data_IF_459826487014
#
_entry.id   IF_459826487014
#
_cell.length_a   1.000
_cell.length_b   1.000
_cell.length_c   1.000
_cell.angle_alpha   90.00
_cell.angle_beta   90.00
_cell.angle_gamma   90.00
#
_symmetry.space_group_name_H-M   'P 1'
#
loop_
_entity.id
_entity.type
_entity.pdbx_description
1 polymer ?
#
# COMPACT_ATOMS: atom_id res chain seq x y z
N UNK A 1 2.26 -19.79 -16.04
CA UNK A 1 1.52 -19.12 -14.93
C UNK A 1 0.96 -18.44 -15.94
N UNK A 2 -0.73 -17.58 -15.47
CA UNK A 2 -1.19 -17.01 -16.49
C UNK A 2 -2.18 -15.65 -14.79
N UNK A 3 -2.19 -14.70 -15.14
CA UNK A 3 -2.73 -13.87 -14.09
C UNK A 3 -4.20 -13.15 -14.94
N UNK A 4 -5.33 -13.12 -14.67
CA UNK A 4 -6.33 -12.39 -14.69
C UNK A 4 -6.33 -11.04 -13.75
N UNK A 5 -6.41 -9.72 -14.98
CA UNK A 5 -6.18 -8.69 -14.78
C UNK A 5 -7.04 -7.21 -15.10
N UNK A 6 -7.41 -6.95 -13.63
CA UNK A 6 -8.75 -5.50 -13.90
C UNK A 6 -7.41 -4.63 -14.61
N UNK A 7 -8.06 -3.67 -15.46
CA UNK A 7 -7.56 -2.97 -15.76
C UNK A 7 -8.47 -1.56 -15.63
N UNK A 8 -7.95 -0.55 -15.55
CA UNK A 8 -8.58 0.74 -15.27
C UNK A 8 -8.78 1.13 -17.60
N UNK A 9 -9.87 0.27 -17.78
CA UNK A 9 -9.93 0.26 -19.20
C UNK A 9 -11.57 0.86 -19.20
N UNK A 10 -12.93 1.54 -20.08
CA UNK A 10 -14.26 1.62 -19.89
C UNK A 10 -14.42 0.50 -21.07
N UNK A 11 -14.39 -0.84 -21.14
CA UNK A 11 -15.18 -1.35 -21.92
C UNK A 11 -16.73 -1.40 -21.48
N UNK A 12 -17.15 -1.75 -23.01
CA UNK A 12 -18.72 -2.36 -22.89
C UNK A 12 -19.09 -3.01 -21.48
N UNK A 13 -18.41 -4.38 -21.71
CA UNK A 13 -18.23 -5.43 -20.63
C UNK A 13 -17.25 -4.94 -19.00
N UNK A 14 -18.01 -4.51 -18.09
CA UNK A 14 -17.44 -3.31 -16.56
C UNK A 14 -16.82 -4.74 -16.44
N UNK A 15 -17.26 -6.11 -16.36
CA UNK A 15 -16.51 -7.07 -15.13
C UNK A 15 -15.38 -8.14 -16.31
N UNK A 16 -15.19 -7.16 -17.00
CA UNK A 16 -13.85 -8.45 -18.24
C UNK A 16 -12.53 -7.80 -17.91
N UNK A 17 -12.22 -8.88 -17.27
CA UNK A 17 -10.41 -9.16 -16.97
C UNK A 17 -9.70 -9.43 -17.74
N UNK A 18 -8.44 -8.79 -18.11
CA UNK A 18 -7.55 -9.85 -19.21
C UNK A 18 -6.58 -10.28 -19.02
N UNK A 19 -6.23 -11.39 -19.70
CA UNK A 19 -5.12 -12.45 -19.26
C UNK A 19 -3.80 -12.13 -19.70
N UNK A 20 -2.97 -12.32 -19.10
CA UNK A 20 -1.77 -12.05 -19.24
C UNK A 20 -0.81 -13.13 -18.68
N UNK A 21 0.49 -13.48 -19.52
CA UNK A 21 1.51 -14.35 -19.17
C UNK A 21 2.49 -13.86 -17.92
N UNK A 22 2.82 -14.80 -16.88
CA UNK A 22 3.62 -14.18 -15.90
C UNK A 22 5.23 -14.68 -16.12
N UNK A 23 6.14 -13.50 -16.75
CA UNK A 23 7.64 -13.93 -16.75
C UNK A 23 8.07 -14.80 -15.57
N UNK A 24 8.87 -15.84 -15.78
CA UNK A 24 9.68 -16.79 -14.57
C UNK A 24 10.47 -16.11 -13.41
N UNK A 25 10.96 -14.76 -14.18
CA UNK A 25 11.17 -13.81 -12.97
C UNK A 25 10.60 -12.99 -11.75
N UNK A 26 9.63 -13.11 -11.86
CA UNK A 26 8.18 -12.53 -11.19
C UNK A 26 7.31 -13.31 -11.00
N UNK A 27 7.04 -13.25 -9.31
CA UNK A 27 5.36 -13.95 -8.48
C UNK A 27 4.93 -12.76 -8.79
N UNK A 28 3.42 -13.61 -8.79
CA UNK A 28 2.44 -12.53 -9.13
C UNK A 28 1.00 -13.58 -8.05
N UNK A 29 0.65 -12.72 -6.75
CA UNK A 29 -0.55 -13.21 -6.42
C UNK A 29 -1.69 -12.39 -6.68
N UNK A 30 -2.86 -12.65 -6.44
CA UNK A 30 -4.45 -12.25 -5.93
C UNK A 30 -4.21 -11.12 -5.31
N UNK A 31 -4.53 -9.83 -5.77
CA UNK A 31 -4.37 -8.20 -4.98
C UNK A 31 -3.18 -7.70 -5.50
N UNK A 32 -2.38 -8.22 -6.12
CA UNK A 32 -0.80 -7.46 -6.85
C UNK A 32 -1.62 -6.14 -7.31
N UNK A 33 -1.09 -5.09 -7.71
CA UNK A 33 -0.93 -3.97 -8.20
C UNK A 33 0.20 -4.45 -9.58
N UNK A 34 -0.05 -4.50 -10.88
CA UNK A 34 0.84 -4.71 -11.77
C UNK A 34 0.83 -3.66 -13.00
N UNK A 35 1.82 -4.15 -13.46
CA UNK A 35 1.84 -3.10 -14.94
C UNK A 35 1.88 -4.16 -16.22
N UNK A 36 0.84 -3.58 -17.07
CA UNK A 36 0.59 -4.73 -18.11
C UNK A 36 0.63 -3.64 -19.50
N UNK A 37 1.01 -4.15 -21.20
CA UNK A 37 1.13 -3.95 -22.16
C UNK A 37 -0.42 -3.66 -22.38
N UNK A 38 -0.95 -2.11 -22.64
CA UNK A 38 -2.16 -2.45 -23.08
C UNK A 38 -2.75 -1.71 -24.71
N UNK A 39 -2.79 -2.29 -25.78
CA UNK A 39 -2.62 -1.49 -26.99
C UNK A 39 -1.28 -0.84 -26.52
N UNK A 40 -1.13 0.46 -27.43
CA UNK A 40 0.11 1.20 -27.43
C UNK A 40 0.40 1.60 -26.15
N UNK A 41 0.17 1.61 -25.00
CA UNK A 41 1.14 2.25 -23.75
C UNK A 41 0.60 1.04 -22.58
N UNK A 42 1.60 0.85 -21.40
CA UNK A 42 1.54 0.11 -20.38
C UNK A 42 0.25 0.85 -19.50
N UNK A 43 -0.70 -0.03 -19.26
CA UNK A 43 -1.60 0.68 -17.75
C UNK A 43 -1.39 -0.39 -16.69
N UNK A 44 -1.91 0.42 -15.40
CA UNK A 44 -1.85 -0.45 -14.37
C UNK A 44 -2.83 -1.43 -14.01
N UNK A 45 -2.86 -2.19 -13.69
CA UNK A 45 -4.00 -3.24 -13.29
C UNK A 45 -3.90 -4.14 -11.86
N UNK A 46 -4.62 -4.75 -11.57
CA UNK A 46 -4.99 -5.51 -10.21
C UNK A 46 -5.08 -6.64 -10.38
N UNK A 47 -4.47 -7.94 -10.21
CA UNK A 47 -4.33 -9.32 -9.94
C UNK A 47 -5.97 -9.70 -9.66
N UNK A 48 -6.53 -10.28 -10.16
CA UNK A 48 -7.93 -10.73 -9.95
C UNK A 48 -7.78 -12.36 -9.41
N UNK A 49 -7.15 -13.09 -10.12
CA UNK A 49 -7.03 -14.63 -10.22
C UNK A 49 -5.50 -15.07 -10.85
N UNK A 50 -4.65 -16.26 -10.78
CA UNK A 50 -3.80 -17.01 -11.32
C UNK A 50 -4.38 -18.44 -11.30
N UNK A 51 -3.65 -18.80 -12.83
CA UNK A 51 -3.94 -20.16 -13.14
C UNK A 51 -3.17 -20.48 -13.73
N UNK A 52 -2.51 -22.13 -14.06
CA UNK A 52 -1.52 -22.23 -14.31
C UNK A 52 -1.92 -22.62 -15.91
N UNK A 53 -3.49 -22.70 -16.58
CA UNK A 53 -3.89 -22.68 -17.38
C UNK A 53 -4.25 -21.49 -18.40
N UNK A 54 -4.51 -21.43 -19.54
CA UNK A 54 -5.13 -20.20 -20.34
C UNK A 54 -5.74 -21.35 -21.90
N UNK A 55 -7.00 -20.21 -21.95
CA UNK A 55 -7.72 -21.10 -22.91
C UNK A 55 -7.28 -20.19 -24.16
N UNK A 56 -6.34 -19.00 -24.15
CA UNK A 56 -6.18 -18.17 -25.63
C UNK A 56 -4.77 -18.10 -26.05
N UNK A 57 -4.99 -17.81 -27.55
CA UNK A 57 -3.66 -17.96 -27.92
C UNK A 57 -3.42 -16.36 -27.96
N UNK A 58 -2.00 -16.47 -28.35
CA UNK A 58 -1.14 -14.97 -28.14
C UNK A 58 -1.25 -14.22 -27.10
N UNK A 59 -0.65 -14.80 -25.65
CA UNK A 59 -0.34 -13.73 -24.66
C UNK A 59 0.70 -13.15 -25.03
N UNK A 60 0.33 -11.55 -24.19
CA UNK A 60 1.33 -10.56 -23.68
C UNK A 60 1.68 -10.58 -22.21
N UNK A 61 2.96 -10.84 -22.39
CA UNK A 61 3.65 -10.95 -21.19
C UNK A 61 3.27 -9.60 -19.89
N UNK A 62 3.14 -9.84 -19.08
CA UNK A 62 2.97 -8.25 -17.86
C UNK A 62 4.68 -7.92 -17.65
N UNK A 63 4.47 -6.87 -17.55
CA UNK A 63 5.77 -5.26 -17.85
C UNK A 63 6.19 -5.32 -16.64
N UNK A 64 5.70 -5.31 -14.85
CA UNK A 64 6.45 -5.58 -13.97
C UNK A 64 5.56 -5.58 -12.86
N UNK A 65 5.40 -6.02 -11.36
CA UNK A 65 4.74 -6.15 -10.50
C UNK A 65 5.27 -5.11 -9.78
N UNK A 66 4.04 -3.89 -8.72
CA UNK A 66 4.08 -3.16 -7.98
C UNK A 66 4.95 -3.68 -6.01
N UNK A 67 6.08 -2.74 -6.09
CA UNK A 67 6.40 -3.82 -4.93
C UNK A 67 5.70 -3.48 -3.94
N UNK A 68 6.39 -4.56 -2.61
CA UNK A 68 5.21 -4.40 -1.20
C UNK A 68 3.78 -4.69 -1.34
N UNK A 69 2.94 -5.32 -2.44
CA UNK A 69 1.85 -6.13 -2.62
C UNK A 69 2.39 -6.70 -1.90
N UNK A 70 1.13 -8.20 -1.71
CA UNK A 70 -0.23 -7.84 -2.13
C UNK A 70 -1.21 -6.57 -1.70
N UNK A 71 -1.85 -5.80 -1.95
CA UNK A 71 -2.66 -4.87 -1.61
C UNK A 71 -3.70 -4.62 -1.59
N UNK A 72 -4.33 -5.56 -1.78
CA UNK A 72 -5.73 -5.92 -1.74
C UNK A 72 -6.06 -7.90 -1.30
N UNK A 73 -6.64 -7.89 -0.06
CA UNK A 73 -6.95 -8.98 0.46
C UNK A 73 -7.87 -9.50 -0.73
N UNK A 74 -7.80 -11.06 -0.45
CA UNK A 74 -8.92 -11.94 -1.53
C UNK A 74 -10.08 -11.76 -1.33
N UNK A 75 -10.71 -11.63 0.55
CA UNK A 75 -11.98 -11.29 0.99
C UNK A 75 -12.16 -10.25 0.25
N UNK A 76 -11.43 -9.09 0.14
CA UNK A 76 -11.78 -7.57 -0.39
C UNK A 76 -11.76 -7.41 -1.95
N UNK A 77 -10.89 -8.24 -2.73
CA UNK A 77 -11.46 -8.22 -4.05
C UNK A 77 -12.50 -9.13 -4.35
N UNK A 78 -13.31 -10.00 -3.45
CA UNK A 78 -14.56 -10.75 -3.24
C UNK A 78 -15.66 -9.68 -3.75
N UNK A 79 -15.40 -8.64 -2.51
CA UNK A 79 -16.30 -7.35 -2.14
C UNK A 79 -16.07 -6.50 -3.55
N UNK A 80 -14.94 -5.96 -4.25
CA UNK A 80 -14.83 -4.87 -5.14
C UNK A 80 -15.37 -5.78 -6.23
N UNK A 81 -15.20 -7.19 -6.59
CA UNK A 81 -16.11 -7.56 -8.01
C UNK A 81 -17.58 -7.54 -7.23
N UNK A 82 -17.89 -7.92 -6.31
CA UNK A 82 -20.04 -7.50 -5.72
C UNK A 82 -19.89 -6.27 -6.37
N UNK A 83 -19.24 -5.10 -5.40
CA UNK A 83 -19.25 -3.77 -6.27
C UNK A 83 -19.56 -3.40 -7.40
N UNK A 84 -18.63 -4.01 -8.12
CA UNK A 84 -18.21 -3.55 -9.84
C UNK A 84 -19.89 -3.95 -10.17
N UNK A 85 -20.20 -5.08 -9.95
CA UNK A 85 -21.42 -6.07 -10.52
C UNK A 85 -22.83 -4.84 -10.60
N UNK A 86 -22.98 -4.99 -8.78
CA UNK A 86 -23.91 -4.57 -8.07
C UNK A 86 -24.37 -2.98 -8.83
N UNK A 87 -23.00 -2.28 -8.51
CA UNK A 87 -22.72 -0.68 -8.93
C UNK A 87 -22.86 -0.74 -10.21
N UNK A 88 -22.76 -1.68 -11.30
CA UNK A 88 -22.11 -1.31 -12.72
C UNK A 88 -20.69 -0.69 -12.99
N UNK A 89 -20.34 -0.72 -11.92
CA UNK A 89 -18.70 -0.07 -12.35
C UNK A 89 -17.34 -0.86 -12.88
N UNK A 90 -16.35 -0.83 -13.39
CA UNK A 90 -14.96 -1.33 -13.66
C UNK A 90 -14.77 -2.05 -12.32
N UNK A 91 -14.32 -3.53 -12.43
CA UNK A 91 -13.69 -3.82 -11.43
C UNK A 91 -12.26 -3.04 -10.78
N UNK A 92 -11.74 -2.57 -11.68
CA UNK A 92 -10.27 -1.77 -11.59
C UNK A 92 -11.07 -0.35 -10.71
N UNK A 93 -11.35 0.17 -11.03
CA UNK A 93 -12.28 1.34 -9.59
C UNK A 93 -13.02 0.73 -8.66
N UNK A 94 -13.57 -0.64 -8.64
CA UNK A 94 -13.50 -0.74 -7.47
C UNK A 94 -12.73 -1.08 -6.34
N UNK A 95 -11.92 -1.35 -6.72
CA UNK A 95 -10.44 -1.76 -6.24
C UNK A 95 -9.85 -1.20 -5.75
N UNK A 96 -9.92 0.57 -6.10
CA UNK A 96 -9.12 1.88 -6.17
C UNK A 96 -9.14 2.37 -4.77
N UNK A 97 -10.39 2.54 -4.25
CA UNK A 97 -10.67 2.86 -3.03
C UNK A 97 -10.19 1.74 -1.70
N UNK A 98 -9.62 0.52 -1.87
CA UNK A 98 -9.38 -0.31 -1.47
C UNK A 98 -7.68 0.00 -1.43
N UNK A 99 -7.05 0.41 -1.90
CA UNK A 99 -5.70 0.62 -2.11
C UNK A 99 -5.52 1.79 -1.14
N UNK A 100 -3.82 1.21 -0.37
CA UNK A 100 -3.56 2.31 0.30
C UNK A 100 -3.01 3.49 -0.12
N UNK A 101 -3.05 4.23 0.66
CA UNK A 101 -2.72 5.77 -0.13
C UNK A 101 -1.21 6.00 -0.92
N UNK A 102 -1.36 6.15 -2.17
CA UNK A 102 0.01 6.63 -2.98
C UNK A 102 0.25 5.13 -3.34
N UNK A 103 -0.24 3.96 -3.36
CA UNK A 103 -0.28 2.65 -4.23
C UNK A 103 -0.79 2.85 -5.19
N UNK A 104 -2.23 3.42 -6.03
CA UNK A 104 -2.37 4.04 -7.27
C UNK A 104 -1.23 4.59 -7.89
N UNK A 105 -0.38 3.93 -8.76
CA UNK A 105 0.67 4.69 -9.20
C UNK A 105 0.21 5.63 -10.99
N UNK A 106 -0.15 7.16 -10.93
CA UNK A 106 -0.17 7.54 -12.28
C UNK A 106 0.78 7.36 -13.28
N UNK A 107 0.77 6.95 -14.46
CA UNK A 107 1.95 6.64 -15.37
C UNK A 107 1.75 7.96 -15.72
N UNK A 108 2.81 9.15 -15.46
CA UNK A 108 3.26 10.27 -16.04
C UNK A 108 3.50 10.21 -17.39
N UNK A 109 3.49 10.69 -18.56
CA UNK A 109 4.23 10.53 -19.87
C UNK A 109 4.71 12.05 -19.80
N UNK A 110 5.91 11.71 -20.09
CA UNK A 110 6.82 13.32 -20.15
C UNK A 110 6.94 13.43 -21.43
N UNK A 111 6.74 14.49 -21.55
CA UNK A 111 7.67 14.81 -23.21
C UNK A 111 9.09 15.98 -23.25
N UNK A 112 9.81 15.14 -24.19
CA UNK A 112 11.29 16.03 -24.71
C UNK A 112 11.20 16.52 -25.86
N UNK A 113 11.78 17.01 -25.95
CA UNK A 113 12.40 17.50 -27.55
C UNK A 113 13.98 16.63 -27.66
N UNK A 114 13.50 15.89 -28.99
CA UNK A 114 14.77 15.33 -29.41
C UNK A 114 15.79 15.84 -30.25
N UNK A 115 16.85 15.16 -30.60
CA UNK A 115 17.86 15.72 -31.29
C UNK A 115 17.74 16.54 -32.59
N UNK A 116 16.26 15.61 -33.34
CA UNK A 116 15.69 16.38 -34.45
C UNK A 116 15.21 17.75 -34.40
N UNK A 117 14.49 17.88 -32.64
CA UNK A 117 14.21 19.37 -32.48
C UNK A 117 15.40 20.51 -32.27
N UNK A 118 16.23 20.26 -32.26
CA UNK A 118 17.47 21.24 -32.28
C UNK A 118 17.74 21.06 -33.85
N UNK A 119 17.88 20.31 -34.83
CA UNK A 119 17.92 20.40 -36.41
C UNK A 119 16.64 21.78 -36.99
N UNK A 120 15.49 21.44 -36.64
CA UNK A 120 14.46 22.59 -36.44
C UNK A 120 14.52 24.02 -36.55
N UNK A 121 15.18 23.57 -35.28
CA UNK A 121 15.51 25.31 -34.55
C UNK A 121 16.43 26.06 -35.62
N UNK A 122 17.59 24.90 -35.90
CA UNK A 122 18.42 25.61 -36.72
C UNK A 122 18.50 25.75 -38.20
N UNK A 123 16.92 25.51 -38.57
CA UNK A 123 16.49 25.90 -40.23
C UNK A 123 17.20 24.98 -41.07
N UNK A 124 17.29 23.91 -40.63
CA UNK A 124 18.61 23.03 -41.85
C UNK A 124 17.08 22.30 -42.77
N UNK A 125 17.49 22.56 -43.76
CA UNK A 125 16.67 22.78 -45.22
C UNK A 125 16.18 20.92 -45.21
N UNK A 126 15.06 20.66 -44.94
CA UNK A 126 14.19 19.57 -45.28
C UNK A 126 12.91 19.29 -44.36
N UNK A 127 12.84 20.26 -43.04
CA UNK A 127 11.85 19.76 -41.78
C UNK A 127 11.05 21.21 -41.74
N UNK A 128 9.97 20.99 -42.97
CA UNK A 128 8.91 22.16 -42.79
C UNK A 128 7.89 22.20 -41.32
N UNK A 129 7.51 22.45 -40.53
CA UNK A 129 6.70 22.42 -39.67
C UNK A 129 5.57 23.25 -39.58
N UNK A 130 4.47 23.47 -39.19
CA UNK A 130 3.49 24.38 -39.11
C UNK A 130 4.04 25.01 -38.16
N UNK A 131 3.28 26.32 -38.20
CA UNK A 131 3.51 27.77 -37.11
C UNK A 131 2.75 27.10 -35.99
N UNK A 132 1.67 26.60 -35.75
CA UNK A 132 1.24 25.40 -34.77
C UNK A 132 1.79 24.81 -33.75
N UNK A 133 3.01 24.02 -34.75
CA UNK A 133 3.55 22.81 -34.22
C UNK A 133 4.90 23.72 -33.68
N UNK A 134 5.32 25.40 -34.44
CA UNK A 134 5.98 25.36 -33.67
C UNK A 134 5.85 26.36 -32.32
N UNK A 135 4.84 26.78 -32.34
CA UNK A 135 3.98 27.48 -30.89
C UNK A 135 4.39 26.34 -29.80
N UNK A 136 3.66 24.79 -30.37
CA UNK A 136 3.67 24.17 -29.45
C UNK A 136 5.62 23.49 -29.07
N UNK A 137 6.22 23.43 -30.31
CA UNK A 137 7.77 22.92 -29.77
C UNK A 137 8.60 24.06 -29.27
N UNK A 138 8.02 25.51 -28.91
CA UNK A 138 8.67 26.34 -28.25
C UNK A 138 8.28 26.12 -26.64
N UNK A 139 7.21 25.78 -26.17
CA UNK A 139 6.54 25.22 -25.35
C UNK A 139 7.13 23.91 -24.39
N UNK A 140 7.78 23.06 -25.38
CA UNK A 140 8.95 22.71 -24.71
C UNK A 140 10.43 23.08 -24.34
N UNK A 141 10.97 22.34 -23.37
CA UNK A 141 11.85 22.90 -22.46
C UNK A 141 13.26 22.62 -23.57
N UNK A 142 14.04 23.46 -23.48
CA UNK A 142 15.37 23.21 -24.51
C UNK A 142 16.22 22.04 -23.80
N UNK A 143 16.21 22.23 -22.34
CA UNK A 143 17.11 20.73 -21.85
C UNK A 143 15.79 20.15 -20.37
N UNK A 144 15.79 19.07 -20.20
CA UNK A 144 14.94 18.21 -19.52
C UNK A 144 13.61 17.74 -20.03
N UNK A 145 12.21 17.58 -19.64
CA UNK A 145 11.40 17.19 -19.67
C UNK A 145 10.03 17.37 -18.77
N UNK A 146 8.99 17.77 -19.39
CA UNK A 146 7.94 18.24 -18.95
C UNK A 146 6.39 17.10 -19.36
N UNK A 147 6.08 17.28 -17.90
CA UNK A 147 4.68 16.20 -18.03
C UNK A 147 3.29 16.24 -18.88
N UNK A 148 3.19 15.36 -20.20
CA UNK A 148 2.35 15.70 -21.12
C UNK A 148 0.87 16.42 -20.55
N UNK A 149 0.32 16.01 -19.35
CA UNK A 149 -0.99 16.94 -18.85
C UNK A 149 -0.44 18.23 -18.75
N UNK A 150 0.60 18.53 -17.97
CA UNK A 150 0.99 20.31 -17.73
C UNK A 150 0.73 20.86 -19.41
N UNK A 151 1.81 20.05 -20.40
CA UNK A 151 1.93 20.78 -21.35
C UNK A 151 0.53 21.25 -22.39
N UNK A 152 -0.34 20.33 -22.09
CA UNK A 152 -1.73 20.38 -22.77
C UNK A 152 -2.32 21.20 -22.43
N UNK A 153 -2.23 21.71 -20.82
CA UNK A 153 -2.96 22.88 -20.06
C UNK A 153 -2.20 24.07 -20.87
N UNK A 154 -1.01 24.23 -20.85
CA UNK A 154 -0.37 25.49 -21.11
C UNK A 154 -0.36 26.22 -22.71
N UNK A 155 -0.44 24.58 -23.87
CA UNK A 155 -0.54 24.90 -25.18
C UNK A 155 -2.18 24.86 -25.69
N UNK A 156 -3.19 24.42 -24.76
CA UNK A 156 -4.27 24.61 -24.55
C UNK A 156 -4.90 22.70 -25.50
N UNK A 157 -6.04 22.49 -25.30
CA UNK A 157 -6.40 20.75 -25.87
C UNK A 157 -6.49 21.06 -27.54
N UNK A 158 -6.85 22.24 -27.99
CA UNK A 158 -6.83 22.46 -29.74
C UNK A 158 -5.72 22.16 -30.08
N UNK A 159 -4.31 22.26 -29.78
CA UNK A 159 -3.33 21.68 -29.86
C UNK A 159 -2.55 20.66 -29.81
N UNK A 160 -3.51 20.14 -29.14
CA UNK A 160 -2.78 18.19 -28.44
C UNK A 160 -2.53 17.68 -29.87
N UNK A 161 -3.53 17.70 -31.07
CA UNK A 161 -2.92 17.29 -32.26
C UNK A 161 -1.65 17.37 -32.88
N UNK A 162 -1.40 18.81 -32.87
CA UNK A 162 0.17 19.12 -33.29
C UNK A 162 0.69 18.69 -32.32
N UNK A 163 0.97 18.68 -31.18
CA UNK A 163 2.40 18.02 -29.73
C UNK A 163 2.27 16.34 -30.41
N UNK A 164 0.89 15.25 -31.07
CA UNK A 164 0.69 13.88 -31.65
C UNK A 164 1.96 14.13 -32.82
N UNK A 165 1.38 15.26 -33.46
CA UNK A 165 2.34 14.84 -34.81
C UNK A 165 4.00 15.42 -34.97
N UNK A 166 4.25 15.92 -33.84
CA UNK A 166 5.47 16.31 -33.30
C UNK A 166 6.03 14.68 -33.25
N UNK A 167 5.50 14.18 -32.20
CA UNK A 167 6.16 12.69 -31.52
C UNK A 167 6.05 11.74 -32.44
N UNK A 168 4.72 11.73 -33.53
CA UNK A 168 5.19 10.63 -34.95
C UNK A 168 6.13 11.36 -35.52
N UNK A 169 6.29 12.45 -35.72
CA UNK A 169 7.91 12.88 -36.60
C UNK A 169 8.93 12.59 -35.80
N UNK A 170 8.52 12.21 -34.77
CA UNK A 170 10.35 12.20 -33.79
C UNK A 170 10.78 13.53 -33.54
N UNK A 171 9.83 14.52 -33.50
CA UNK A 171 11.03 15.91 -33.43
C UNK A 171 10.51 15.94 -31.60
N UNK A 172 9.38 15.48 -31.26
CA UNK A 172 9.28 14.74 -29.90
C UNK A 172 9.23 13.48 -29.10
N UNK A 173 9.93 13.36 -27.96
CA UNK A 173 10.11 11.68 -27.59
C UNK A 173 9.28 12.15 -26.19
N UNK A 174 8.53 10.97 -26.10
CA UNK A 174 7.68 10.78 -24.83
C UNK A 174 8.00 9.51 -24.56
N UNK A 175 8.21 9.80 -23.05
CA UNK A 175 8.78 8.56 -21.96
C UNK A 175 7.93 8.61 -20.89
N UNK A 176 7.33 7.39 -20.78
CA UNK A 176 6.45 6.71 -20.19
C UNK A 176 6.72 6.44 -18.82
N UNK A 177 7.03 7.71 -17.54
CA UNK A 177 7.65 7.60 -16.64
C UNK A 177 6.93 7.11 -15.36
N UNK A 178 6.93 5.95 -14.82
CA UNK A 178 6.55 5.88 -13.25
C UNK A 178 6.51 6.62 -12.09
N UNK A 179 6.03 6.87 -11.36
CA UNK A 179 5.58 7.43 -10.43
C UNK A 179 5.98 6.83 -9.17
N UNK A 180 7.62 7.24 -8.82
CA UNK A 180 7.92 5.98 -7.71
C UNK A 180 6.95 6.41 -6.53
N UNK A 181 6.64 4.96 -5.95
CA UNK A 181 5.79 5.19 -4.54
C UNK A 181 6.05 6.07 -3.64
N UNK A 182 5.19 7.43 -3.32
CA UNK A 182 5.76 8.06 -2.00
C UNK A 182 5.70 7.27 -0.63
N UNK A 183 4.60 6.28 -0.59
CA UNK A 183 4.77 5.42 0.47
C UNK A 183 5.77 4.41 0.38
N UNK A 184 6.83 4.25 0.34
CA UNK A 184 7.93 3.43 0.69
C UNK A 184 7.20 2.48 2.41
N UNK A 185 7.27 2.01 2.59
CA UNK A 185 7.49 0.86 3.68
C UNK A 185 8.07 1.66 4.43
N UNK A 186 8.59 2.19 5.64
CA UNK A 186 9.37 3.03 6.73
C UNK A 186 10.02 1.73 7.12
N UNK A 187 11.13 1.30 6.69
CA UNK A 187 11.94 0.48 8.12
C UNK A 187 12.44 0.93 9.11
N UNK A 188 12.47 0.91 10.16
CA UNK A 188 13.22 1.33 11.32
C UNK A 188 14.09 -0.15 11.55
N UNK A 189 15.77 0.16 12.56
CA UNK A 189 16.36 -0.40 12.63
C UNK A 189 16.41 -0.94 14.09
N UNK A 190 16.29 -1.69 14.76
CA UNK A 190 15.76 -2.26 15.62
C UNK A 190 17.34 -2.86 16.24
N UNK A 191 17.66 -3.09 17.47
CA UNK A 191 18.60 -3.26 18.19
C UNK A 191 18.56 -4.58 19.09
N UNK A 192 19.05 -5.72 18.81
CA UNK A 192 19.03 -6.83 19.38
C UNK A 192 20.72 -7.49 20.39
N UNK A 193 20.72 -8.03 20.87
CA UNK A 193 21.22 -9.04 21.66
C UNK A 193 21.62 -10.21 20.93
N UNK A 194 22.99 -10.49 20.06
CA UNK A 194 23.14 -11.76 19.35
C UNK A 194 22.92 -12.69 20.20
N UNK A 195 23.41 -13.05 21.15
CA UNK A 195 23.02 -13.94 22.38
C UNK A 195 22.39 -13.51 23.79
N UNK A 196 21.54 -14.24 24.16
CA UNK A 196 20.94 -14.16 25.53
C UNK A 196 21.14 -15.00 26.61
N UNK A 197 21.12 -14.35 27.89
CA UNK A 197 20.89 -14.90 29.24
C UNK A 197 22.74 -14.78 29.76
N UNK A 198 23.44 -16.31 29.81
CA UNK A 198 25.01 -15.79 30.75
C UNK A 198 26.31 -15.03 29.46
N UNK A 199 25.51 -15.33 28.61
CA UNK A 199 26.79 -14.56 27.44
C UNK A 199 26.34 -12.55 27.60
N UNK A 200 25.04 -12.39 27.32
CA UNK A 200 24.87 -10.98 27.60
C UNK A 200 25.27 -10.57 28.63
N UNK A 201 24.76 -11.18 30.04
CA UNK A 201 25.99 -10.96 31.23
C UNK A 201 27.48 -10.64 31.29
N UNK A 202 27.76 -11.70 30.93
CA UNK A 202 29.65 -11.58 30.63
C UNK A 202 29.80 -10.33 29.90
N UNK A 203 29.23 -10.40 28.82
CA UNK A 203 29.52 -9.08 27.86
C UNK A 203 29.51 -7.86 28.79
N UNK A 204 28.18 -7.80 29.61
CA UNK A 204 28.15 -6.10 30.38
C UNK A 204 29.02 -6.57 31.42
N UNK A 205 29.25 -7.78 31.81
CA UNK A 205 31.11 -7.52 32.96
C UNK A 205 32.12 -7.40 32.27
N UNK A 206 32.29 -7.69 31.53
CA UNK A 206 33.36 -6.84 30.55
C UNK A 206 33.30 -5.43 30.18
N UNK A 207 32.43 -4.55 30.07
CA UNK A 207 31.92 -3.17 29.90
C UNK A 207 32.61 -2.76 31.09
N UNK A 208 31.94 -2.76 32.55
CA UNK A 208 32.56 -3.01 33.68
C UNK A 208 33.92 -2.75 33.71
N UNK A 209 33.94 -3.52 33.54
CA UNK A 209 35.52 -4.01 33.82
C UNK A 209 36.76 -3.25 33.06
N UNK A 210 36.30 -2.85 32.02
CA UNK A 210 36.90 -1.68 30.87
C UNK A 210 36.17 -0.23 31.44
N UNK A 211 35.70 0.34 32.06
CA UNK A 211 35.01 1.18 33.01
C UNK A 211 33.88 1.98 32.10
N UNK A 212 33.23 0.95 31.25
CA UNK A 212 32.30 1.63 30.26
C UNK A 212 31.18 1.20 31.05
N UNK A 213 30.46 1.63 32.07
CA UNK A 213 29.23 1.48 32.83
C UNK A 213 27.96 1.95 31.94
N UNK A 214 28.03 3.23 31.21
CA UNK A 214 26.84 3.41 30.20
C UNK A 214 27.09 1.81 29.33
N UNK A 215 27.66 2.09 28.44
CA UNK A 215 27.68 0.38 27.50
C UNK A 215 27.39 -0.76 27.98
N UNK A 216 27.79 -0.99 29.41
CA UNK A 216 27.32 -2.70 30.47
C UNK A 216 25.66 -2.40 30.41
N UNK A 217 25.43 -0.94 30.86
CA UNK A 217 23.97 -0.85 31.35
C UNK A 217 23.10 -0.82 30.07
N UNK A 218 23.37 -0.63 28.92
CA UNK A 218 22.57 -0.43 27.65
C UNK A 218 22.53 -2.50 27.52
N UNK A 219 23.80 -2.96 27.43
CA UNK A 219 23.45 -4.06 27.03
C UNK A 219 22.33 -5.10 28.51
N UNK A 220 22.84 -4.85 29.32
CA UNK A 220 22.02 -5.22 30.59
C UNK A 220 19.81 -4.98 30.12
N UNK A 221 20.44 -3.83 29.60
CA UNK A 221 18.54 -3.02 29.55
C UNK A 221 18.15 -4.27 28.56
N UNK A 222 19.01 -4.50 26.93
CA UNK A 222 18.90 -5.13 25.97
C UNK A 222 18.29 -6.86 26.75
N UNK A 223 19.36 -6.95 27.50
CA UNK A 223 18.94 -8.38 27.97
C UNK A 223 17.63 -8.97 29.13
N UNK A 224 17.27 -7.64 29.73
CA UNK A 224 15.83 -7.45 30.16
C UNK A 224 14.64 -7.59 29.29
N UNK A 225 14.79 -6.78 27.86
CA UNK A 225 13.73 -6.51 27.49
C UNK A 225 13.23 -7.45 26.64
N UNK A 226 14.18 -8.57 25.93
CA UNK A 226 13.76 -9.92 25.35
C UNK A 226 13.26 -10.01 24.40
N UNK A 227 13.18 -8.48 23.49
CA UNK A 227 12.60 -7.94 22.42
C UNK A 227 13.73 -6.84 21.44
N UNK A 228 13.81 -6.94 20.30
CA UNK A 228 14.31 -6.03 20.00
C UNK A 228 13.98 -4.46 20.12
N UNK A 229 14.76 -3.49 20.53
CA UNK A 229 14.22 -2.31 20.71
C UNK A 229 14.89 -1.24 19.81
N UNK A 230 13.84 -0.33 19.25
CA UNK A 230 14.22 0.54 18.24
C UNK A 230 15.62 1.26 18.33
N UNK A 231 16.62 1.82 17.57
CA UNK A 231 17.70 2.24 17.56
C UNK A 231 17.26 3.94 18.00
N UNK A 232 16.22 4.47 17.82
CA UNK A 232 15.62 5.60 18.18
C UNK A 232 15.37 5.64 20.10
N UNK A 233 14.22 5.07 20.08
CA UNK A 233 14.64 4.59 21.87
C UNK A 233 15.47 4.63 22.60
N UNK A 234 16.68 3.89 22.48
CA UNK A 234 17.83 3.43 22.78
C UNK A 234 18.49 4.94 22.34
N UNK A 235 18.55 5.90 21.81
CA UNK A 235 19.39 6.83 21.06
C UNK A 235 18.66 7.46 22.26
N UNK A 236 17.62 7.84 22.82
CA UNK A 236 16.87 8.99 23.97
C UNK A 236 17.22 8.51 25.32
N UNK A 237 17.29 7.36 25.35
CA UNK A 237 17.65 6.62 26.68
C UNK A 237 19.11 6.58 26.92
N UNK A 238 20.33 6.32 26.47
CA UNK A 238 21.48 5.85 26.46
C UNK A 238 22.09 7.02 25.40
N UNK A 239 21.67 7.43 24.92
CA UNK A 239 22.40 8.59 24.04
C UNK A 239 23.16 7.86 22.82
N UNK A 240 23.04 8.62 21.81
CA UNK A 240 24.15 8.27 20.11
C UNK A 240 24.89 7.61 20.23
N UNK A 241 26.08 8.52 21.10
CA UNK A 241 27.50 7.69 21.19
C UNK A 241 27.69 6.53 21.31
N UNK A 242 27.14 6.07 22.80
CA UNK A 242 27.06 4.52 23.08
C UNK A 242 26.45 3.42 22.01
N UNK A 243 25.70 3.96 21.83
CA UNK A 243 24.18 3.56 20.90
C UNK A 243 25.54 2.66 19.60
N UNK A 244 26.14 3.62 19.09
CA UNK A 244 27.09 3.43 17.68
C UNK A 244 27.83 2.74 18.25
N UNK A 245 28.56 3.19 19.54
CA UNK A 245 29.96 2.60 19.64
C UNK A 245 29.88 1.02 20.22
N UNK A 246 28.67 0.20 20.60
CA UNK A 246 28.56 -1.15 20.43
C UNK A 246 27.85 -1.78 19.30
N UNK A 247 27.34 -0.96 18.47
CA UNK A 247 26.83 -1.09 17.04
C UNK A 247 28.34 -1.66 16.33
N UNK A 248 29.36 -0.79 16.39
CA UNK A 248 30.68 -0.37 15.75
C UNK A 248 31.73 -1.34 16.27
N UNK A 249 31.25 -2.23 17.30
CA UNK A 249 32.04 -3.17 18.39
C UNK A 249 31.09 -4.62 18.10
N UNK A 250 30.22 -4.53 16.86
CA UNK A 250 29.63 -5.73 16.49
C UNK A 250 28.79 -6.82 17.92
N UNK A 251 29.01 -6.13 19.10
CA UNK A 251 28.19 -6.25 20.28
C UNK A 251 26.32 -6.69 20.30
N UNK A 252 26.03 -6.10 19.29
CA UNK A 252 24.41 -6.46 19.20
C UNK A 252 24.43 -6.63 17.33
N UNK A 253 22.84 -6.78 17.27
CA UNK A 253 22.75 -7.46 16.05
C UNK A 253 21.76 -6.18 15.69
N UNK A 254 21.95 -5.74 14.18
CA UNK A 254 20.98 -5.01 13.84
C UNK A 254 20.07 -5.69 12.88
N UNK A 255 18.68 -5.53 12.90
CA UNK A 255 17.18 -5.89 12.62
C UNK A 255 16.71 -4.74 11.87
N UNK A 256 16.41 -4.83 10.40
CA UNK A 256 15.54 -3.82 9.82
C UNK A 256 14.21 -4.18 10.37
N UNK A 257 13.47 -3.77 10.70
CA UNK A 257 12.00 -4.26 10.88
C UNK A 257 11.12 -3.28 10.28
N UNK A 258 9.97 -3.89 8.97
CA UNK A 258 8.99 -3.16 8.77
C UNK A 258 8.27 -2.41 9.49
N UNK A 259 8.17 -0.98 10.12
CA UNK A 259 6.78 -0.48 11.25
C UNK A 259 6.02 -0.39 10.47
N UNK A 260 4.89 -1.52 10.81
CA UNK A 260 3.04 -0.41 10.69
C UNK A 260 2.95 0.48 11.31
N UNK A 261 2.26 1.50 10.95
CA UNK A 261 2.11 2.63 11.47
C UNK A 261 1.19 2.67 12.76
N UNK A 262 1.65 2.57 13.79
CA UNK A 262 0.72 2.41 14.78
C UNK A 262 0.25 3.46 15.29
N UNK A 263 -0.82 4.20 14.85
CA UNK A 263 -0.84 5.74 15.25
C UNK A 263 -1.53 5.38 17.06
N UNK A 264 -1.88 4.21 17.13
CA UNK A 264 -2.32 4.44 18.56
C UNK A 264 -0.91 4.45 19.69
N UNK A 265 0.10 4.48 19.42
CA UNK A 265 0.99 5.09 20.03
C UNK A 265 0.81 6.37 21.30
N UNK A 266 0.58 7.38 20.66
CA UNK A 266 -0.14 8.58 21.13
C UNK A 266 -1.16 8.40 21.84
N UNK A 267 -1.98 7.74 21.84
CA UNK A 267 -2.90 7.83 22.89
C UNK A 267 -2.93 7.02 23.90
N UNK A 268 -2.92 8.22 24.92
CA UNK A 268 -3.23 7.56 26.35
C UNK A 268 -4.32 7.34 26.80
N UNK A 269 -4.48 6.20 26.61
CA UNK A 269 -6.04 5.01 27.33
C UNK A 269 -6.23 6.10 28.57
N UNK A 270 -7.73 6.46 28.96
CA UNK A 270 -8.33 6.70 29.53
C UNK A 270 -8.58 5.50 30.24
N UNK A 271 -8.43 5.04 31.60
CA UNK A 271 -8.92 4.35 32.33
C UNK A 271 -10.50 4.65 32.11
N UNK A 272 -11.12 3.89 31.80
CA UNK A 272 -12.79 4.22 31.63
C UNK A 272 -13.35 3.59 32.88
N UNK A 273 -14.23 4.39 33.31
CA UNK A 273 -14.99 3.83 34.73
C UNK A 273 -16.10 2.83 33.93
N UNK A 274 -15.66 1.27 34.42
CA UNK A 274 -16.81 0.48 33.99
C UNK A 274 -18.01 0.93 34.22
N UNK A 275 -19.11 1.06 33.13
CA UNK A 275 -20.40 1.41 33.51
C UNK A 275 -21.08 0.01 33.78
N UNK A 276 -22.22 0.10 34.70
CA UNK A 276 -23.32 -0.66 34.82
C UNK A 276 -24.09 -1.05 34.08
N UNK A 277 -24.26 -2.27 33.04
CA UNK A 277 -25.33 -2.43 31.93
C UNK A 277 -26.56 -2.39 32.57
N UNK A 278 -27.76 -1.61 31.79
CA UNK A 278 -29.14 -1.68 31.97
C UNK A 278 -29.17 -3.28 31.63
N UNK A 279 -30.39 -4.34 32.78
CA UNK A 279 -30.80 -5.14 32.22
C UNK A 279 -31.19 -5.59 30.42
N UNK A 280 -31.51 -4.83 29.60
CA UNK A 280 -31.76 -4.06 28.13
C UNK A 280 -30.89 -4.40 27.63
N UNK A 281 -29.21 -3.37 27.94
CA UNK A 281 -28.06 -3.50 27.24
C UNK A 281 -27.30 -4.81 27.57
N UNK A 282 -27.61 -5.37 28.84
CA UNK A 282 -26.81 -6.92 28.96
C UNK A 282 -27.70 -7.62 28.42
N UNK A 283 -28.40 -7.91 27.81
CA UNK A 283 -29.47 -8.95 26.89
C UNK A 283 -28.65 -9.04 25.88
N UNK A 284 -28.70 -7.54 25.34
CA UNK A 284 -28.21 -7.04 24.20
C UNK A 284 -26.56 -7.47 23.41
N UNK A 285 -25.84 -6.80 24.32
CA UNK A 285 -24.84 -7.44 24.96
C UNK A 285 -24.36 -8.87 24.48
N UNK A 286 -24.97 -9.38 25.46
CA UNK A 286 -25.02 -11.01 25.68
C UNK A 286 -24.90 -11.74 24.07
N UNK A 287 -25.87 -11.60 23.93
CA UNK A 287 -26.79 -11.86 22.59
C UNK A 287 -25.96 -12.00 20.85
N UNK A 288 -25.42 -10.71 21.19
CA UNK A 288 -24.25 -10.23 20.22
C UNK A 288 -22.77 -11.01 20.49
N UNK A 289 -22.44 -11.20 21.59
CA UNK A 289 -21.33 -11.86 21.99
C UNK A 289 -21.44 -13.12 22.02
N UNK A 290 -22.12 -14.20 22.04
CA UNK A 290 -22.14 -15.28 21.91
C UNK A 290 -22.54 -15.58 20.41
N UNK A 291 -23.17 -14.67 19.86
CA UNK A 291 -23.29 -15.09 17.74
C UNK A 291 -21.46 -14.89 17.23
N UNK A 292 -20.35 -13.43 18.31
CA UNK A 292 -19.31 -13.47 18.03
C UNK A 292 -18.14 -14.33 17.95
N UNK A 293 -18.78 -15.32 19.15
CA UNK A 293 -17.73 -16.56 19.73
C UNK A 293 -18.11 -17.89 19.00
N UNK A 294 -19.48 -17.51 18.73
CA UNK A 294 -19.74 -18.72 17.19
C UNK A 294 -19.09 -18.65 16.26
N UNK A 295 -18.84 -17.76 15.58
CA UNK A 295 -17.89 -17.20 14.05
C UNK A 295 -16.85 -18.32 14.45
N UNK A 296 -16.64 -19.57 13.72
CA UNK A 296 -15.73 -19.82 13.39
C UNK A 296 -14.66 -19.25 12.61
N UNK A 297 -13.70 -19.65 12.91
CA UNK A 297 -11.87 -19.34 12.95
C UNK A 297 -11.78 -19.42 11.41
N UNK A 298 -11.58 -18.45 10.87
CA UNK A 298 -11.61 -18.93 9.05
C UNK A 298 -10.20 -18.82 9.05
N UNK A 299 -10.24 -20.29 8.80
CA UNK A 299 -8.34 -20.22 8.33
C UNK A 299 -8.34 -20.36 7.00
N UNK A 300 -7.46 -19.40 6.88
CA UNK A 300 -7.03 -18.38 5.50
C UNK A 300 -6.84 -19.04 4.16
N UNK A 301 -7.22 -20.46 4.11
CA UNK A 301 -7.64 -20.71 2.84
C UNK A 301 -8.48 -21.16 2.33
N UNK A 302 -9.38 -21.68 3.33
CA UNK A 302 -10.77 -21.75 2.74
C UNK A 302 -12.26 -21.32 3.27
N UNK A 303 -12.54 -20.00 2.03
CA UNK A 303 -13.25 -18.86 1.87
C UNK A 303 -14.56 -19.80 1.16
N UNK A 304 -14.64 -20.89 1.89
CA UNK A 304 -16.55 -21.30 1.19
C UNK A 304 -17.20 -20.42 1.66
N UNK A 305 -18.31 -20.26 1.12
CA UNK A 305 -19.49 -19.30 0.50
C UNK A 305 -19.90 -19.84 2.32
N UNK A 306 -19.80 -19.56 3.36
CA UNK A 306 -20.92 -19.54 4.23
C UNK A 306 -22.03 -18.53 4.44
N UNK A 307 -22.56 -18.55 3.17
CA UNK A 307 -23.84 -17.63 3.20
C UNK A 307 -24.68 -17.27 4.72
N UNK A 308 -24.25 -18.42 5.90
CA UNK A 308 -25.20 -18.88 6.90
C UNK A 308 -24.35 -19.06 8.06
N UNK A 309 -23.44 -17.64 8.12
CA UNK A 309 -22.73 -17.37 9.39
C UNK A 309 -22.42 -16.30 9.42
N UNK A 310 -22.81 -14.93 8.68
CA UNK A 310 -22.84 -13.74 9.42
C UNK A 310 -24.37 -12.88 10.35
N UNK A 311 -24.05 -12.92 11.40
CA UNK A 311 -25.51 -12.50 12.63
C UNK A 311 -25.69 -11.10 12.46
N UNK A 312 -26.82 -10.43 11.74
CA UNK A 312 -26.89 -9.02 11.22
C UNK A 312 -27.49 -8.60 12.72
N UNK A 313 -27.61 -7.54 13.09
CA UNK A 313 -28.20 -7.07 14.41
C UNK A 313 -29.01 -6.28 14.06
N UNK A 314 -29.55 -5.52 14.84
CA UNK A 314 -30.64 -3.60 14.71
C UNK A 314 -30.99 -3.62 16.07
N UNK A 315 -29.47 -2.70 16.66
CA UNK A 315 -29.81 -2.00 17.79
C UNK A 315 -30.23 -0.76 18.00
N UNK A 316 -32.15 -1.15 17.98
CA UNK A 316 -32.77 0.12 18.53
C UNK A 316 -33.07 0.65 19.85
N UNK A 317 -32.69 2.00 19.88
CA UNK A 317 -32.76 3.00 21.22
C UNK A 317 -32.69 4.28 20.98
N UNK A 318 -33.54 5.06 21.50
CA UNK A 318 -33.34 6.44 21.70
C UNK A 318 -31.94 6.84 21.92
N UNK A 319 -31.03 8.83 21.51
CA UNK A 319 -30.29 9.35 21.96
C UNK A 319 -30.06 9.08 23.51
N UNK A 320 -29.08 8.37 24.22
CA UNK A 320 -28.39 8.55 25.41
C UNK A 320 -29.36 7.18 26.03
N UNK A 321 -30.19 6.10 25.07
CA UNK A 321 -30.29 4.96 25.97
C UNK A 321 -28.90 3.56 25.96
N UNK A 322 -27.81 4.27 25.91
CA UNK A 322 -26.35 3.67 26.22
C UNK A 322 -25.71 2.76 25.05
N UNK A 323 -26.16 3.09 23.98
CA UNK A 323 -26.42 2.31 22.81
C UNK A 323 -24.79 1.75 22.08
N UNK A 324 -23.99 2.72 22.64
CA UNK A 324 -22.57 3.22 22.82
C UNK A 324 -21.86 2.14 23.64
N UNK A 325 -22.05 1.81 24.82
CA UNK A 325 -22.06 1.17 25.86
C UNK A 325 -21.93 -0.08 25.31
N UNK A 326 -23.14 -0.99 24.18
CA UNK A 326 -23.68 -1.90 23.72
C UNK A 326 -22.45 -2.42 22.67
N UNK A 327 -21.70 -1.04 21.77
CA UNK A 327 -20.97 -1.28 20.62
C UNK A 327 -19.83 -1.94 21.80
N UNK A 328 -19.15 -0.95 22.72
CA UNK A 328 -17.85 -1.15 23.10
C UNK A 328 -17.46 -2.69 23.95
N UNK A 329 -18.95 -2.71 24.32
CA UNK A 329 -18.96 -4.46 24.79
C UNK A 329 -18.43 -5.76 23.61
N UNK A 330 -19.07 -5.49 22.64
CA UNK A 330 -19.04 -6.35 21.75
C UNK A 330 -17.84 -6.61 21.20
N UNK A 331 -17.18 -5.09 20.89
CA UNK A 331 -15.78 -4.54 20.26
C UNK A 331 -14.99 -5.45 21.67
N UNK A 332 -14.71 -4.95 22.71
CA UNK A 332 -14.03 -5.57 23.86
C UNK A 332 -14.23 -7.04 23.74
N UNK A 333 -15.37 -8.19 23.76
CA UNK A 333 -15.45 -9.61 23.45
C UNK A 333 -14.86 -10.13 22.30
N UNK A 334 -15.20 -9.29 21.09
CA UNK A 334 -14.00 -9.51 19.36
C UNK A 334 -12.52 -9.40 19.69
N UNK A 335 -12.30 -8.21 20.88
CA UNK A 335 -10.77 -8.20 20.64
C UNK A 335 -10.11 -9.41 21.65
N UNK A 336 -10.85 -9.65 22.85
CA UNK A 336 -10.28 -10.71 23.96
C UNK A 336 -10.26 -11.98 23.27
N UNK A 337 -11.22 -12.84 21.97
CA UNK A 337 -10.54 -13.73 21.44
C UNK A 337 -9.76 -13.39 20.19
N UNK A 338 -8.76 -12.58 20.32
CA UNK A 338 -7.75 -12.09 19.35
C UNK A 338 -8.29 -11.72 17.87
N UNK A 339 -9.41 -11.10 18.20
CA UNK A 339 -9.79 -10.02 16.14
C UNK A 339 -9.79 -9.25 16.49
N UNK A 340 -10.30 -8.67 15.08
CA UNK A 340 -10.07 -6.69 15.11
C UNK A 340 -11.80 -6.61 14.84
N UNK A 341 -12.24 -5.13 15.21
CA UNK A 341 -13.32 -4.69 14.81
C UNK A 341 -13.03 -3.34 14.13
N UNK A 342 -14.35 -2.83 13.65
CA UNK A 342 -14.16 -1.54 12.43
C UNK A 342 -15.29 -0.86 13.26
N UNK A 343 -15.20 -0.15 13.50
CA UNK A 343 -16.71 0.75 14.04
C UNK A 343 -16.23 2.16 12.96
N UNK A 344 -17.82 2.22 12.31
CA UNK A 344 -17.51 3.12 11.00
C UNK A 344 -18.67 4.48 11.98
N UNK A 345 -18.17 5.72 12.10
CA UNK A 345 -19.11 6.51 12.27
C UNK A 345 -19.26 7.68 11.15
N UNK A 346 -20.59 8.42 11.41
CA UNK A 346 -20.46 9.46 10.05
C UNK A 346 -19.33 10.51 10.22
N UNK A 347 -19.00 11.14 8.95
CA UNK A 347 -18.33 11.71 8.87
C UNK A 347 -17.91 13.49 9.97
N UNK A 348 -19.15 13.64 10.55
CA UNK A 348 -19.65 14.80 10.77
C UNK A 348 -19.98 13.87 12.43
N UNK A 349 -19.49 13.77 13.12
CA UNK A 349 -19.61 13.62 14.57
C UNK A 349 -19.64 14.58 15.32
#
# INVERSE_FOLDING_TARGET
MFVEVAVDFSDRDRLRTYTYAVPEDLTVQPGDLLWVPFGYRPIQGIAISVSETCDTDNIREIDSVVDDGPFISQHLLRTAVWIADYYRTNIFRACVPMLPPGANQQLHIWVSRSELAERVDQLLTGFSISADQHAVLNELPSQGRIRRDRLVRRIGRSRERHLDALVRNGIAVEESIWERPRARAIYRTYITLPEYGEQAKLTAEAYDRRRAYRRAELIRYLANKAKPVSRAELTTEFGNQIVKAVVDEKTVRLIQKREERDQSTNYIAQDAIPLDLTPEQKTAVDIITESILEIPTLDSTNYTSNEGASSKFLLFGVTGSGKTEVYLRAVEACIAIGRRAIIMVPEIA
#
